data_IF_999966039538
#
_entry.id   IF_999966039538
#
_cell.length_a   1.000
_cell.length_b   1.000
_cell.length_c   1.000
_cell.angle_alpha   90.00
_cell.angle_beta   90.00
_cell.angle_gamma   90.00
#
_symmetry.space_group_name_H-M   'P 1'
#
loop_
_entity.id
_entity.type
_entity.pdbx_description
1 polymer ?
#
# COMPACT_ATOMS: atom_id res chain seq x y z
N UNK A 1 9.25 5.69 -3.93
CA UNK A 1 9.85 5.18 -2.98
C UNK A 1 9.93 5.98 -1.62
N UNK A 2 9.48 5.77 -0.52
CA UNK A 2 9.42 6.70 0.47
C UNK A 2 10.70 6.92 1.08
N UNK A 3 11.27 6.13 1.37
CA UNK A 3 13.45 6.39 0.94
C UNK A 3 13.89 6.73 0.66
N UNK A 4 13.04 7.63 -0.64
CA UNK A 4 14.02 8.60 -1.77
C UNK A 4 13.82 9.63 -0.94
N UNK A 5 12.38 9.60 -0.89
CA UNK A 5 11.27 11.04 -0.76
C UNK A 5 11.69 11.72 0.29
N UNK A 6 11.75 11.08 1.65
CA UNK A 6 12.22 11.35 3.19
C UNK A 6 13.99 12.24 2.95
N UNK A 7 14.93 11.63 2.05
CA UNK A 7 16.35 11.52 1.58
C UNK A 7 16.10 12.96 0.77
N UNK A 8 15.31 13.17 0.46
CA UNK A 8 15.40 14.47 -0.90
C UNK A 8 14.31 15.73 -0.03
N UNK A 9 13.54 15.00 0.09
CA UNK A 9 13.20 16.09 1.60
C UNK A 9 13.72 16.99 2.46
N UNK A 10 14.74 16.40 3.03
CA UNK A 10 16.02 16.56 4.16
C UNK A 10 17.04 16.57 4.17
N UNK A 11 17.80 16.71 2.54
CA UNK A 11 18.68 17.00 2.22
C UNK A 11 19.21 18.32 2.55
N UNK A 12 20.50 18.18 3.51
CA UNK A 12 20.78 19.52 4.07
C UNK A 12 20.75 19.82 5.54
N UNK A 13 19.61 19.27 5.92
CA UNK A 13 19.53 19.09 7.73
C UNK A 13 20.45 18.14 8.38
N UNK A 14 20.66 18.37 9.50
CA UNK A 14 21.47 17.35 10.31
C UNK A 14 20.25 16.16 10.65
N UNK A 15 20.10 15.07 9.71
CA UNK A 15 19.06 14.25 9.95
C UNK A 15 19.78 12.94 8.70
N UNK A 16 19.91 11.56 9.37
CA UNK A 16 20.43 10.76 8.95
C UNK A 16 18.96 9.67 8.85
N UNK A 17 18.54 9.46 7.56
CA UNK A 17 17.82 8.38 7.09
C UNK A 17 18.01 7.16 6.24
N UNK A 18 17.67 6.01 7.29
CA UNK A 18 18.15 4.97 6.53
C UNK A 18 16.89 4.25 6.50
N UNK A 19 17.07 2.96 5.58
CA UNK A 19 15.66 1.84 5.58
C UNK A 19 16.10 0.50 5.58
N UNK A 20 15.44 -0.07 6.18
CA UNK A 20 15.21 -1.91 6.73
C UNK A 20 14.54 -2.51 5.12
N UNK A 21 14.92 -3.58 4.85
CA UNK A 21 14.26 -4.37 3.60
C UNK A 21 15.39 -5.60 3.68
N UNK A 22 14.28 -6.55 2.82
CA UNK A 22 14.77 -7.85 2.97
C UNK A 22 16.24 -8.03 1.46
N UNK A 23 15.85 -7.12 0.69
CA UNK A 23 16.77 -6.85 -0.36
C UNK A 23 18.24 -6.11 0.09
N UNK A 24 18.48 -5.62 1.35
CA UNK A 24 19.45 -5.28 1.91
C UNK A 24 20.55 -6.88 2.28
N UNK A 25 21.92 -6.07 2.30
CA UNK A 25 23.11 -7.25 2.01
C UNK A 25 22.87 -7.57 4.03
N UNK A 26 23.84 -8.23 4.29
CA UNK A 26 23.82 -8.52 5.83
C UNK A 26 24.69 -7.43 6.42
N UNK A 27 25.59 -6.81 5.82
CA UNK A 27 26.33 -6.12 6.54
C UNK A 27 25.78 -4.18 6.17
N UNK A 28 25.24 -4.55 5.41
CA UNK A 28 24.86 -3.04 5.47
C UNK A 28 23.84 -2.78 6.40
N UNK A 29 22.88 -4.20 6.50
CA UNK A 29 21.93 -4.45 7.65
C UNK A 29 22.33 -3.94 8.80
N UNK A 30 23.19 -4.58 9.10
CA UNK A 30 24.24 -4.31 10.69
C UNK A 30 24.59 -2.77 10.85
N UNK A 31 25.36 -2.33 9.86
CA UNK A 31 25.77 -1.11 9.93
C UNK A 31 24.59 -0.38 10.36
N UNK A 32 23.27 -0.58 9.97
CA UNK A 32 21.81 -0.17 10.21
C UNK A 32 21.29 0.38 11.68
N UNK A 33 21.12 -1.19 11.74
CA UNK A 33 20.95 -1.45 13.66
C UNK A 33 22.03 -0.82 14.10
N UNK A 34 23.52 -0.89 13.64
CA UNK A 34 24.29 -0.49 14.97
C UNK A 34 24.05 1.13 15.06
N UNK A 35 23.71 1.90 14.22
CA UNK A 35 23.42 3.45 13.98
C UNK A 35 22.18 3.86 14.72
N UNK A 36 20.92 2.93 14.68
CA UNK A 36 20.03 3.00 15.54
C UNK A 36 20.21 2.87 16.92
N UNK A 37 20.84 1.98 17.21
CA UNK A 37 20.80 1.84 18.32
C UNK A 37 21.93 3.00 19.23
N UNK A 38 22.98 3.08 18.83
CA UNK A 38 23.58 4.14 19.06
C UNK A 38 22.75 5.72 19.21
N UNK A 39 21.83 6.13 18.00
CA UNK A 39 21.04 7.16 18.04
C UNK A 39 21.46 7.90 17.09
N UNK A 40 22.43 7.48 15.54
CA UNK A 40 23.06 8.29 14.86
C UNK A 40 22.17 8.03 13.27
N UNK A 41 20.86 7.03 13.46
CA UNK A 41 20.12 7.32 12.65
C UNK A 41 18.61 7.51 13.22
N UNK A 42 17.76 9.30 12.63
CA UNK A 42 17.29 9.67 12.87
C UNK A 42 15.89 9.43 12.50
N UNK A 43 15.97 8.99 11.20
CA UNK A 43 14.49 8.37 10.55
C UNK A 43 14.43 6.72 9.89
N UNK A 44 14.56 5.92 10.25
CA UNK A 44 14.42 4.44 9.64
C UNK A 44 12.90 4.34 8.97
N UNK A 45 13.04 3.86 7.91
CA UNK A 45 11.84 3.37 7.08
C UNK A 45 12.27 2.10 6.55
N UNK A 46 11.00 1.25 6.47
CA UNK A 46 10.84 -0.34 6.56
C UNK A 46 9.39 -0.97 6.19
N UNK A 47 9.48 -1.88 5.98
CA UNK A 47 8.41 -3.31 6.27
C UNK A 47 8.26 -3.55 7.53
N UNK A 48 7.70 -4.99 7.29
CA UNK A 48 8.27 -5.77 8.32
C UNK A 48 9.14 -6.23 8.89
N UNK A 49 10.15 -5.70 8.61
CA UNK A 49 11.58 -5.61 8.65
C UNK A 49 11.99 -5.41 9.58
N UNK A 50 11.49 -3.91 10.27
CA UNK A 50 11.68 -2.95 11.11
C UNK A 50 11.33 -3.79 12.18
N UNK A 51 10.33 -4.62 12.82
CA UNK A 51 9.70 -5.22 13.46
C UNK A 51 10.45 -6.38 14.29
N UNK A 52 11.75 -6.59 14.01
CA UNK A 52 12.52 -7.50 14.08
C UNK A 52 12.99 -7.58 15.60
N UNK A 53 13.74 -8.79 16.14
CA UNK A 53 13.62 -8.75 17.33
C UNK A 53 15.11 -8.12 17.41
N UNK A 54 16.08 -7.85 16.77
CA UNK A 54 17.26 -7.77 16.60
C UNK A 54 17.31 -5.91 16.37
N UNK A 55 15.89 -5.25 15.69
CA UNK A 55 16.10 -3.56 15.96
C UNK A 55 15.53 -3.11 17.43
N UNK A 56 16.43 -1.98 17.43
CA UNK A 56 16.50 -1.59 18.99
C UNK A 56 16.99 -0.02 18.56
N UNK A 57 15.87 0.58 19.10
CA UNK A 57 15.68 1.98 18.97
C UNK A 57 16.95 2.56 20.17
N UNK A 58 17.13 3.54 20.20
CA UNK A 58 17.62 3.75 21.64
C UNK A 58 16.63 5.29 22.08
N UNK A 59 15.97 5.79 21.72
CA UNK A 59 14.67 6.61 21.74
C UNK A 59 13.85 6.82 20.43
N UNK A 60 12.64 6.15 20.39
CA UNK A 60 11.82 6.06 19.43
C UNK A 60 11.00 7.54 19.96
N UNK A 61 10.56 8.63 19.25
CA UNK A 61 9.66 9.24 19.56
C UNK A 61 8.53 9.33 18.82
N UNK A 62 8.35 8.95 18.06
CA UNK A 62 7.13 9.25 16.79
C UNK A 62 7.37 7.99 15.83
N UNK A 63 6.09 6.84 15.75
CA UNK A 63 5.79 6.27 14.88
C UNK A 63 4.92 6.58 14.14
N UNK A 64 5.31 5.73 12.83
CA UNK A 64 4.50 6.41 11.66
C UNK A 64 3.92 4.71 11.02
N UNK A 65 2.73 4.60 10.78
CA UNK A 65 1.89 3.51 10.34
C UNK A 65 1.53 3.41 8.96
N UNK A 66 1.45 3.03 8.34
CA UNK A 66 0.81 3.21 7.14
C UNK A 66 -0.17 2.14 6.54
N UNK A 67 -1.22 1.97 6.29
CA UNK A 67 -2.46 1.44 5.98
C UNK A 67 -2.12 0.09 7.05
N UNK A 68 -2.21 -0.13 8.09
CA UNK A 68 -2.23 -0.49 9.38
C UNK A 68 -3.35 -1.88 9.23
N UNK A 69 -4.28 -1.76 9.00
CA UNK A 69 -5.50 -2.45 8.13
C UNK A 69 -4.64 -3.99 7.72
N UNK A 70 -4.01 -3.75 6.96
CA UNK A 70 -3.21 -4.86 5.65
C UNK A 70 -2.75 -5.79 6.87
N UNK A 71 -2.25 -5.87 8.25
CA UNK A 71 -1.37 -5.90 8.60
C UNK A 71 -1.67 -7.14 9.60
N UNK A 72 -1.65 -8.24 9.76
CA UNK A 72 -1.61 -9.96 10.23
C UNK A 72 -1.80 -9.55 12.00
N UNK A 73 -2.33 -10.32 12.63
CA UNK A 73 -2.63 -10.10 14.22
C UNK A 73 -0.75 -10.42 14.93
N UNK A 74 -0.26 -10.89 14.33
CA UNK A 74 1.26 -11.11 14.80
C UNK A 74 1.98 -9.60 14.70
N UNK A 75 1.73 -8.67 13.78
CA UNK A 75 2.47 -7.55 13.65
C UNK A 75 1.63 -6.40 14.15
N UNK A 76 0.43 -6.27 14.20
CA UNK A 76 -0.01 -5.37 15.11
C UNK A 76 0.52 -5.68 16.50
N UNK A 77 0.31 -6.93 17.10
CA UNK A 77 0.70 -6.98 18.22
C UNK A 77 2.24 -6.64 18.92
N UNK A 78 3.20 -6.75 17.55
CA UNK A 78 4.47 -6.49 17.32
C UNK A 78 4.64 -4.32 17.79
N UNK A 79 3.45 -3.97 17.14
CA UNK A 79 3.39 -2.67 16.60
C UNK A 79 2.96 -2.35 17.64
N UNK A 80 2.01 -2.43 18.53
CA UNK A 80 0.99 -2.12 20.01
C UNK A 80 2.30 -1.94 20.90
N UNK A 81 3.22 -3.16 20.83
CA UNK A 81 4.37 -3.06 22.31
C UNK A 81 5.20 -1.99 21.73
N UNK A 82 5.33 -1.42 20.30
CA UNK A 82 6.07 -0.26 20.04
C UNK A 82 5.86 1.27 20.39
N UNK A 83 4.10 1.17 20.18
CA UNK A 83 3.36 2.08 20.98
C UNK A 83 3.64 2.27 22.06
N UNK A 84 4.28 2.03 23.03
CA UNK A 84 4.12 2.24 24.94
C UNK A 84 4.45 3.41 24.58
N UNK A 85 3.79 4.64 25.46
CA UNK A 85 4.98 5.98 25.53
C UNK A 85 5.80 6.38 23.92
N UNK A 86 5.03 6.06 22.98
CA UNK A 86 5.32 6.46 21.66
C UNK A 86 4.13 7.58 21.13
N UNK A 87 4.32 8.22 20.46
CA UNK A 87 3.52 9.13 19.88
C UNK A 87 3.04 8.51 18.14
N UNK A 88 2.08 8.13 17.88
CA UNK A 88 1.98 7.47 16.76
C UNK A 88 0.50 7.97 15.47
N UNK A 89 1.31 7.71 14.88
CA UNK A 89 0.49 8.55 13.39
C UNK A 89 0.18 7.44 12.18
N UNK A 90 -0.94 6.83 12.58
CA UNK A 90 -1.66 5.79 11.16
C UNK A 90 -2.03 6.76 9.99
N UNK A 91 -1.96 6.51 8.83
CA UNK A 91 -2.51 6.30 8.05
C UNK A 91 -3.35 5.85 7.32
N UNK A 92 -4.26 5.98 6.20
CA UNK A 92 -4.77 4.94 5.35
C UNK A 92 -5.16 5.58 4.17
N UNK A 93 -5.52 5.13 2.84
CA UNK A 93 -6.30 6.01 1.94
C UNK A 93 -7.54 5.25 1.43
N UNK A 94 -7.83 3.96 2.33
CA UNK A 94 -8.96 3.01 2.26
C UNK A 94 -9.41 3.16 3.43
N UNK A 95 -10.56 4.93 3.69
CA UNK A 95 -10.86 4.92 4.86
C UNK A 95 -12.10 3.98 5.18
N UNK A 96 -11.97 3.55 6.57
CA UNK A 96 -13.12 2.61 7.09
C UNK A 96 -14.67 3.01 6.84
N UNK A 97 -15.63 2.90 6.32
CA UNK A 97 -17.23 2.99 6.42
C UNK A 97 -17.65 3.83 8.06
N UNK A 98 -18.21 5.19 7.47
CA UNK A 98 -18.15 6.10 8.67
C UNK A 98 -19.26 5.53 10.25
N UNK A 99 -19.44 4.60 9.68
CA UNK A 99 -19.84 3.86 11.17
C UNK A 99 -19.03 3.13 12.05
N UNK A 100 -17.85 2.53 11.55
CA UNK A 100 -16.57 2.24 12.26
C UNK A 100 -15.96 3.20 12.63
N UNK A 101 -16.29 4.14 12.28
CA UNK A 101 -14.98 5.67 12.35
C UNK A 101 -15.39 6.22 13.26
N UNK A 102 -16.88 6.46 13.90
CA UNK A 102 -17.16 7.46 14.51
C UNK A 102 -17.26 6.52 16.11
N UNK A 103 -17.21 5.08 16.11
CA UNK A 103 -16.56 4.03 17.45
C UNK A 103 -15.28 4.24 17.79
N UNK A 104 -14.55 4.71 16.73
CA UNK A 104 -13.20 4.69 16.60
C UNK A 104 -12.54 6.06 17.38
N UNK A 105 -13.50 7.53 16.81
CA UNK A 105 -13.08 8.87 17.13
C UNK A 105 -12.77 9.24 18.56
N UNK A 106 -13.73 8.29 19.38
CA UNK A 106 -13.77 8.84 21.14
C UNK A 106 -12.17 8.21 21.48
N UNK A 107 -11.47 7.30 20.68
CA UNK A 107 -10.17 7.47 21.32
C UNK A 107 -8.76 7.73 20.55
N UNK A 108 -8.95 8.59 19.61
CA UNK A 108 -8.08 9.06 18.73
C UNK A 108 -8.36 10.43 18.09
N UNK A 109 -7.40 11.33 17.50
CA UNK A 109 -7.55 12.53 16.80
C UNK A 109 -7.89 11.83 15.65
N UNK A 110 -8.44 12.49 14.96
CA UNK A 110 -8.91 12.08 13.16
C UNK A 110 -8.86 13.64 12.28
N UNK A 111 -8.12 13.09 11.31
CA UNK A 111 -7.36 14.07 10.07
C UNK A 111 -7.73 13.60 9.03
N UNK A 112 -8.51 14.53 8.18
CA UNK A 112 -8.98 13.51 7.09
C UNK A 112 -8.18 14.74 5.57
N UNK A 113 -7.29 14.32 4.60
CA UNK A 113 -6.79 15.01 3.51
C UNK A 113 -7.76 14.24 2.45
N UNK A 114 -9.06 15.88 2.31
CA UNK A 114 -10.11 15.50 0.83
C UNK A 114 -9.37 16.28 -0.29
N UNK A 115 -8.57 17.09 -0.25
CA UNK A 115 -7.72 17.69 -1.47
C UNK A 115 -6.89 16.26 -2.34
N UNK A 116 -7.55 15.62 -3.08
CA UNK A 116 -6.81 15.10 -4.29
C UNK A 116 -5.44 15.41 -4.75
N UNK A 117 -4.52 14.92 -5.06
CA UNK A 117 -3.17 15.33 -5.56
C UNK A 117 -3.64 15.87 -7.27
N UNK A 118 -3.07 16.83 -7.58
CA UNK A 118 -2.73 17.65 -9.16
C UNK A 118 -3.13 16.60 -9.58
N UNK A 119 -3.74 16.34 -11.37
CA UNK A 119 -3.96 15.63 -12.55
C UNK A 119 -3.97 13.84 -12.25
N UNK A 120 -4.74 13.88 -10.87
CA UNK A 120 -5.51 12.65 -11.03
C UNK A 120 -7.27 12.58 -11.23
N UNK A 121 -7.64 12.14 -12.47
CA UNK A 121 -8.74 11.95 -12.86
C UNK A 121 -9.44 10.86 -12.44
N UNK A 122 -10.91 11.56 -11.84
CA UNK A 122 -12.09 10.24 -11.26
C UNK A 122 -11.85 9.57 -12.15
N UNK A 123 -12.16 8.13 -11.76
CA UNK A 123 -12.39 7.06 -12.46
C UNK A 123 -14.38 7.02 -12.54
N UNK A 124 -14.60 6.96 -14.02
CA UNK A 124 -16.13 6.50 -13.78
C UNK A 124 -16.41 5.40 -13.50
N UNK A 125 -16.95 5.28 -12.29
CA UNK A 125 -17.58 3.58 -11.96
C UNK A 125 -19.15 3.23 -12.11
N UNK A 126 -19.35 2.44 -12.59
CA UNK A 126 -20.40 1.90 -12.93
C UNK A 126 -20.83 0.53 -12.59
N UNK A 127 -22.07 0.10 -12.03
CA UNK A 127 -23.14 -1.06 -11.33
C UNK A 127 -23.25 -1.41 -12.77
N UNK A 128 -23.46 -2.78 -13.17
CA UNK A 128 -24.32 -3.63 -13.63
C UNK A 128 -24.54 -5.01 -13.58
N UNK A 129 -25.40 -5.67 -13.91
CA UNK A 129 -25.73 -7.07 -13.77
C UNK A 129 -24.46 -7.54 -15.35
N UNK A 130 -24.13 -9.02 -14.93
CA UNK A 130 -23.47 -9.30 -15.84
C UNK A 130 -23.97 -9.34 -17.53
N UNK A 131 -23.54 -8.38 -18.05
CA UNK A 131 -24.05 -8.39 -19.28
C UNK A 131 -22.90 -8.46 -20.45
N UNK A 132 -23.00 -9.31 -21.69
CA UNK A 132 -21.48 -9.00 -22.45
C UNK A 132 -21.50 -8.07 -22.99
N UNK A 133 -22.24 -7.45 -23.47
CA UNK A 133 -22.66 -6.16 -24.48
C UNK A 133 -21.57 -5.00 -23.58
N UNK A 134 -22.06 -4.63 -22.60
CA UNK A 134 -21.13 -3.72 -21.76
C UNK A 134 -19.89 -3.94 -21.35
N UNK A 135 -19.38 -5.16 -21.56
CA UNK A 135 -18.25 -5.48 -21.68
C UNK A 135 -17.48 -5.43 -22.93
N UNK A 136 -18.09 -6.14 -23.79
CA UNK A 136 -17.88 -5.90 -25.40
C UNK A 136 -17.38 -4.51 -25.30
N UNK A 137 -18.28 -3.40 -25.10
CA UNK A 137 -18.12 -2.17 -25.67
C UNK A 137 -16.92 -1.60 -24.47
N UNK A 138 -17.17 -1.74 -23.07
CA UNK A 138 -15.73 -1.46 -22.23
C UNK A 138 -14.32 -2.35 -22.92
N UNK A 139 -14.42 -3.22 -23.53
CA UNK A 139 -13.11 -3.41 -23.88
C UNK A 139 -12.67 -2.89 -25.25
N UNK A 140 -13.93 -2.61 -26.21
CA UNK A 140 -13.21 -1.84 -27.68
C UNK A 140 -13.14 -0.45 -27.17
N UNK A 141 -13.48 -0.06 -26.10
CA UNK A 141 -13.29 1.73 -26.04
C UNK A 141 -11.65 1.55 -25.11
N UNK A 142 -11.47 0.82 -24.76
CA UNK A 142 -10.05 0.86 -24.37
C UNK A 142 -9.28 -0.08 -25.54
N UNK A 143 -9.52 -0.42 -26.31
CA UNK A 143 -8.89 -1.10 -27.43
C UNK A 143 -8.44 0.14 -28.35
N UNK A 144 -9.44 0.85 -28.53
CA UNK A 144 -9.46 1.98 -29.17
C UNK A 144 -8.83 2.96 -29.37
N UNK A 145 -8.10 3.48 -28.04
CA UNK A 145 -6.93 4.62 -27.05
C UNK A 145 -5.85 3.46 -26.96
N UNK A 146 -5.91 2.41 -27.21
CA UNK A 146 -4.61 1.73 -27.17
C UNK A 146 -4.20 1.46 -25.58
N UNK A 147 -5.22 0.80 -24.71
CA UNK A 147 -5.70 0.90 -23.43
C UNK A 147 -5.65 -0.87 -23.27
N UNK A 148 -5.02 -1.17 -21.89
CA UNK A 148 -5.69 -2.51 -21.52
C UNK A 148 -6.81 -2.23 -20.29
N UNK A 149 -7.50 -3.68 -20.36
CA UNK A 149 -8.52 -4.24 -19.24
C UNK A 149 -7.76 -5.17 -18.61
N UNK A 150 -8.12 -5.01 -17.48
CA UNK A 150 -8.57 -5.96 -16.14
C UNK A 150 -9.47 -6.31 -16.01
N UNK A 151 -10.05 -7.61 -16.59
CA UNK A 151 -11.10 -8.70 -16.06
C UNK A 151 -10.90 -9.32 -15.15
N UNK A 152 -11.43 -9.12 -13.87
CA UNK A 152 -11.08 -9.69 -12.52
C UNK A 152 -12.46 -10.65 -11.93
N UNK A 153 -11.91 -11.83 -11.81
CA UNK A 153 -13.45 -13.18 -11.50
C UNK A 153 -12.71 -13.86 -10.01
N UNK A 154 -13.45 -14.04 -9.75
CA UNK A 154 -12.83 -14.55 -8.33
C UNK A 154 -13.02 -16.05 -8.01
N UNK A 155 -13.53 -16.72 -9.53
CA UNK A 155 -13.34 -18.11 -9.78
C UNK A 155 -12.68 -18.54 -10.53
N UNK A 156 -11.23 -19.13 -10.14
CA UNK A 156 -10.23 -19.71 -11.34
C UNK A 156 -11.05 -20.39 -12.27
N UNK A 157 -11.91 -21.43 -12.05
CA UNK A 157 -12.73 -22.36 -12.81
C UNK A 157 -13.33 -21.73 -13.80
N UNK A 158 -13.91 -20.40 -13.64
CA UNK A 158 -14.84 -19.66 -14.89
C UNK A 158 -13.87 -19.09 -15.68
N UNK A 159 -12.55 -18.88 -15.67
CA UNK A 159 -11.53 -17.53 -16.36
C UNK A 159 -11.34 -18.54 -17.84
N UNK A 160 -11.72 -19.61 -18.03
CA UNK A 160 -11.01 -20.28 -19.44
C UNK A 160 -12.89 -19.98 -20.68
N UNK A 161 -13.71 -20.09 -19.76
CA UNK A 161 -15.33 -19.59 -20.25
C UNK A 161 -15.31 -17.99 -20.84
N UNK A 162 -14.52 -17.44 -19.67
CA UNK A 162 -14.66 -15.72 -19.77
C UNK A 162 -13.77 -15.20 -20.84
N UNK A 163 -12.24 -16.26 -20.93
CA UNK A 163 -11.79 -15.63 -21.93
C UNK A 163 -12.39 -16.39 -23.40
N UNK A 164 -12.73 -17.74 -23.40
CA UNK A 164 -13.60 -18.13 -24.62
C UNK A 164 -14.70 -16.81 -25.08
N UNK A 165 -15.12 -16.28 -24.19
CA UNK A 165 -16.68 -15.33 -24.74
C UNK A 165 -15.79 -14.03 -25.22
N UNK A 166 -14.86 -13.34 -24.65
CA UNK A 166 -14.25 -12.20 -24.77
C UNK A 166 -13.75 -12.76 -26.32
N UNK A 167 -13.43 -13.45 -26.40
CA UNK A 167 -12.52 -14.02 -27.81
C UNK A 167 -13.26 -14.19 -28.79
N UNK A 168 -14.52 -14.79 -28.34
CA UNK A 168 -15.61 -14.99 -29.75
C UNK A 168 -16.21 -13.47 -30.09
N UNK A 169 -16.21 -12.22 -28.86
CA UNK A 169 -17.25 -11.12 -28.97
C UNK A 169 -15.99 -10.02 -29.81
N UNK A 170 -15.00 -10.03 -29.25
CA UNK A 170 -13.89 -9.30 -29.94
C UNK A 170 -12.52 -9.83 -30.43
N UNK A 171 -12.92 -10.81 -31.59
CA UNK A 171 -11.64 -11.62 -32.22
C UNK A 171 -10.15 -11.26 -32.21
N UNK A 172 -9.96 -9.41 -32.40
CA UNK A 172 -8.61 -9.07 -32.05
C UNK A 172 -8.32 -8.69 -31.22
N UNK A 173 -9.01 -8.87 -29.65
CA UNK A 173 -8.60 -8.93 -29.02
C UNK A 173 -7.71 -9.96 -27.71
N UNK A 174 -6.44 -9.41 -27.92
CA UNK A 174 -5.40 -10.56 -27.45
C UNK A 174 -5.52 -10.83 -25.20
N UNK A 175 -6.49 -12.09 -25.24
CA UNK A 175 -6.63 -12.38 -23.61
C UNK A 175 -5.48 -12.97 -22.97
N UNK A 176 -5.07 -13.01 -22.24
CA UNK A 176 -4.29 -13.90 -21.39
C UNK A 176 -4.87 -14.11 -19.77
N UNK A 177 -4.86 -15.07 -19.44
CA UNK A 177 -4.84 -15.46 -18.36
C UNK A 177 -4.13 -15.01 -17.10
N UNK A 178 -4.22 -15.23 -15.69
CA UNK A 178 -3.43 -15.20 -14.98
C UNK A 178 -3.65 -15.23 -13.69
N UNK A 179 -3.43 -16.11 -12.62
CA UNK A 179 -3.76 -16.50 -11.31
C UNK A 179 -2.75 -17.05 -10.28
N UNK A 180 -2.62 -16.92 -9.00
CA UNK A 180 -2.22 -17.39 -7.92
C UNK A 180 -1.84 -19.35 -7.46
#
# INVERSE_FOLDING_TARGET
>A
NPFQTFRDRLKGLPCRVEYLSRARTAAQSKAVLKGLKEGDVNILIGTHRILGKDVQFKDLGLLIVDEEQKFGVSVKEKLRQLKVNVDTLTMTATPIPRTLQFSLMGARDLSVISTPPPNRYPIQTEVHTFNEEVITDAINFEMSRNGQVFFVNNRIANLPELKAMIERHIPDCRVAIGHG
#
